data_IF_969330403602
#
_entry.id   IF_969330403602
#
_cell.length_a   1.000
_cell.length_b   1.000
_cell.length_c   1.000
_cell.angle_alpha   90.00
_cell.angle_beta   90.00
_cell.angle_gamma   90.00
#
_symmetry.space_group_name_H-M   'P 1'
#
loop_
_entity.id
_entity.type
_entity.pdbx_description
1 polymer ?
#
# COMPACT_ATOMS: atom_id res chain seq x y z
N UNK A 1 8.65 6.20 -7.17
CA UNK A 1 8.32 6.31 -6.28
C UNK A 1 7.21 7.05 -5.90
N UNK A 2 6.26 6.18 -5.78
CA UNK A 2 4.50 6.42 -5.65
C UNK A 2 4.39 7.07 -4.21
N UNK A 3 4.37 8.34 -4.37
CA UNK A 3 3.74 9.32 -3.53
C UNK A 3 2.43 9.28 -3.24
N UNK A 4 1.76 9.04 -3.91
CA UNK A 4 -0.07 9.06 -3.65
C UNK A 4 -0.49 8.42 -4.63
N UNK A 5 -1.63 7.83 -4.20
CA UNK A 5 -2.89 7.13 -4.84
C UNK A 5 -4.18 7.06 -4.71
N UNK A 6 -5.02 6.36 -5.50
CA UNK A 6 -6.28 6.15 -5.48
C UNK A 6 -6.91 4.85 -5.25
N UNK A 7 -7.64 4.84 -3.97
CA UNK A 7 -8.59 3.90 -3.50
C UNK A 7 -10.10 4.09 -3.10
N UNK A 8 -10.46 4.62 -4.42
CA UNK A 8 -11.76 4.95 -4.32
C UNK A 8 -13.03 4.20 -4.67
N UNK A 9 -13.11 2.42 -5.28
CA UNK A 9 -14.06 1.86 -5.27
C UNK A 9 -14.39 1.20 -4.35
N UNK A 10 -15.58 0.36 -4.34
CA UNK A 10 -16.29 -0.74 -3.10
C UNK A 10 -14.87 -1.75 -3.04
N UNK A 11 -14.90 -2.20 -1.77
CA UNK A 11 -14.27 -3.64 -1.25
C UNK A 11 -14.16 -4.33 -1.96
N UNK A 12 -15.85 -5.00 -2.51
CA UNK A 12 -15.67 -5.58 -3.35
C UNK A 12 -14.90 -5.86 -5.16
N UNK A 13 -14.96 -4.66 -5.31
CA UNK A 13 -14.78 -4.48 -6.86
C UNK A 13 -12.86 -4.68 -6.91
N UNK A 14 -12.41 -4.74 -5.59
CA UNK A 14 -10.89 -4.95 -5.38
C UNK A 14 -10.40 -6.88 -4.75
N UNK A 15 -11.52 -6.84 -4.33
CA UNK A 15 -11.21 -8.13 -2.91
C UNK A 15 -11.83 -9.87 -4.24
N UNK A 16 -12.90 -9.09 -5.35
CA UNK A 16 -13.49 -10.15 -6.03
C UNK A 16 -12.12 -10.84 -7.06
N UNK A 17 -11.24 -10.19 -7.00
CA UNK A 17 -9.70 -10.25 -7.93
C UNK A 17 -8.92 -11.08 -6.88
N UNK A 18 -9.25 -11.38 -6.08
CA UNK A 18 -8.05 -11.83 -5.30
C UNK A 18 -8.54 -13.39 -4.57
N UNK A 19 -9.78 -13.45 -3.95
CA UNK A 19 -10.31 -14.40 -2.94
C UNK A 19 -11.52 -14.85 -3.43
N UNK A 20 -12.11 -16.04 -2.72
CA UNK A 20 -13.69 -15.93 -2.43
C UNK A 20 -13.82 -15.79 -1.26
N UNK A 21 -14.92 -15.57 -0.66
CA UNK A 21 -15.78 -15.23 0.39
C UNK A 21 -15.39 -15.82 1.29
N UNK A 22 -15.44 -17.18 1.26
CA UNK A 22 -14.98 -18.18 2.70
C UNK A 22 -13.63 -17.54 3.03
N UNK A 23 -12.69 -17.32 2.22
CA UNK A 23 -11.34 -17.04 2.62
C UNK A 23 -11.01 -15.76 3.39
N UNK A 24 -12.26 -14.79 3.64
CA UNK A 24 -12.20 -13.72 4.15
C UNK A 24 -12.92 -13.35 5.46
N UNK A 25 -11.94 -12.73 6.17
CA UNK A 25 -12.75 -12.37 7.58
C UNK A 25 -12.76 -10.73 7.26
N UNK A 26 -13.80 -10.02 6.39
CA UNK A 26 -13.87 -8.62 5.87
C UNK A 26 -15.61 -8.85 5.57
N UNK A 27 -16.15 -8.01 6.47
CA UNK A 27 -18.15 -7.58 6.70
C UNK A 27 -18.31 -6.64 5.09
N UNK A 28 -18.84 -7.29 4.69
CA UNK A 28 -19.35 -7.08 3.52
C UNK A 28 -19.94 -5.53 3.58
N UNK A 29 -19.35 -4.75 2.79
CA UNK A 29 -19.80 -3.00 2.45
C UNK A 29 -19.71 -2.89 1.10
N UNK A 30 -21.12 -2.11 0.86
CA UNK A 30 -21.48 -1.74 -0.38
C UNK A 30 -20.79 0.15 -0.88
N UNK A 31 -20.22 0.33 0.10
CA UNK A 31 -19.89 1.79 0.02
C UNK A 31 -18.37 2.19 -0.69
N UNK A 32 -18.64 3.20 -1.80
CA UNK A 32 -17.10 2.88 -1.79
C UNK A 32 -16.41 3.84 -1.03
N UNK A 33 -14.90 3.19 -1.00
CA UNK A 33 -14.17 3.90 -0.38
C UNK A 33 -13.87 5.68 -0.63
N UNK A 34 -14.13 5.84 -2.02
CA UNK A 34 -13.65 7.31 -2.04
C UNK A 34 -12.43 8.32 -2.35
N UNK A 35 -11.56 7.47 -1.70
CA UNK A 35 -10.37 7.77 -1.83
C UNK A 35 -9.52 8.32 -2.68
N UNK A 36 -10.01 9.41 -3.67
CA UNK A 36 -9.12 9.56 -5.14
C UNK A 36 -7.65 10.25 -4.96
N UNK A 37 -6.97 10.48 -3.35
CA UNK A 37 -5.61 11.42 -3.24
C UNK A 37 -5.30 10.86 -2.11
N UNK A 38 -4.87 9.17 -1.94
CA UNK A 38 -4.27 9.10 -0.63
C UNK A 38 -3.01 9.12 -0.55
N UNK A 39 -2.62 9.96 0.52
CA UNK A 39 -1.74 10.37 1.23
C UNK A 39 -0.36 9.77 2.20
N UNK A 40 0.75 9.77 2.63
CA UNK A 40 1.10 9.42 3.79
C UNK A 40 0.84 10.17 4.83
N UNK A 41 1.25 8.84 5.93
CA UNK A 41 0.66 9.47 7.05
C UNK A 41 -0.87 9.51 7.26
N UNK A 42 -1.70 9.04 6.36
CA UNK A 42 -2.96 8.42 6.93
C UNK A 42 -3.20 6.99 6.88
N UNK A 43 -4.27 6.90 7.45
CA UNK A 43 -4.55 5.19 7.83
C UNK A 43 -4.99 4.72 6.04
N UNK A 44 -4.69 3.60 5.84
CA UNK A 44 -5.40 2.85 4.56
C UNK A 44 -5.55 1.47 5.18
N UNK A 45 -6.61 1.26 4.06
CA UNK A 45 -7.53 0.13 3.99
C UNK A 45 -6.42 -0.70 3.63
N UNK A 46 -5.76 -1.50 4.43
CA UNK A 46 -4.75 -2.64 3.81
C UNK A 46 -4.62 -4.21 3.83
N UNK A 47 -4.89 -4.99 3.46
CA UNK A 47 -5.08 -6.25 3.16
C UNK A 47 -3.97 -7.29 3.27
N UNK A 48 -4.17 -7.81 4.57
CA UNK A 48 -3.16 -8.99 5.54
C UNK A 48 -3.82 -10.44 5.45
N UNK A 49 -2.89 -11.40 5.45
CA UNK A 49 -3.78 -12.46 5.90
C UNK A 49 -2.80 -12.90 7.19
N UNK A 50 -3.92 -13.54 8.35
CA UNK A 50 -3.92 -13.68 9.37
C UNK A 50 -4.63 -15.12 9.75
N UNK A 51 -4.48 -16.30 10.82
CA UNK A 51 -5.10 -17.02 11.20
C UNK A 51 -5.70 -17.80 9.52
N UNK A 52 -5.47 -17.94 8.81
CA UNK A 52 -5.49 -18.46 6.97
C UNK A 52 -7.01 -17.68 6.42
N UNK A 53 -7.02 -16.42 6.78
CA UNK A 53 -8.10 -15.73 6.25
C UNK A 53 -7.31 -14.89 6.02
N UNK A 54 -8.24 -13.88 4.81
CA UNK A 54 -7.92 -12.33 4.44
C UNK A 54 -8.62 -11.47 5.62
N UNK A 55 -8.04 -10.21 6.18
CA UNK A 55 -8.28 -8.94 6.60
C UNK A 55 -7.71 -7.93 6.34
N UNK A 56 -8.85 -7.24 6.69
CA UNK A 56 -8.84 -5.51 5.93
C UNK A 56 -8.69 -4.67 6.96
N UNK A 57 -7.27 -3.63 7.25
CA UNK A 57 -6.95 -2.80 8.81
C UNK A 57 -7.29 -1.89 8.29
N UNK A 58 -7.44 -0.30 8.89
CA UNK A 58 -6.98 0.58 8.68
C UNK A 58 -4.98 0.79 9.09
N UNK A 59 -4.30 1.06 8.27
CA UNK A 59 -2.80 0.13 8.42
C UNK A 59 -2.07 2.01 8.61
N UNK A 60 -1.35 2.81 9.35
CA UNK A 60 -0.16 3.94 8.60
C UNK A 60 0.12 3.69 7.92
N UNK A 61 -0.36 4.78 6.79
CA UNK A 61 1.21 4.44 5.48
C UNK A 61 2.06 5.27 5.94
N UNK A 62 2.93 4.80 6.76
CA UNK A 62 4.54 5.02 7.30
C UNK A 62 4.98 4.28 8.49
N UNK A 63 6.25 4.73 7.90
CA UNK A 63 7.45 3.81 9.41
C UNK A 63 8.59 4.47 9.99
N UNK A 64 7.99 4.81 10.77
CA UNK A 64 9.26 5.29 11.83
C UNK A 64 9.59 4.58 13.10
N UNK A 65 9.96 3.64 13.21
CA UNK A 65 10.49 3.26 14.95
C UNK A 65 11.27 3.91 15.54
N UNK A 66 11.14 3.60 16.94
CA UNK A 66 11.54 4.86 17.78
C UNK A 66 12.92 5.07 17.82
N UNK A 67 13.92 4.53 17.08
CA UNK A 67 15.28 4.57 17.14
C UNK A 67 15.74 5.67 16.04
N UNK A 68 14.52 5.96 14.57
CA UNK A 68 13.91 6.67 13.89
C UNK A 68 14.12 8.20 14.08
N UNK A 69 15.37 8.91 13.54
CA UNK A 69 15.00 10.06 13.66
C UNK A 69 14.45 11.16 13.01
N UNK A 70 14.21 10.90 11.66
CA UNK A 70 14.14 11.22 10.97
C UNK A 70 12.17 11.14 10.28
N UNK A 71 12.14 11.79 9.01
CA UNK A 71 10.66 11.69 8.37
C UNK A 71 9.85 10.32 8.53
N UNK A 72 9.00 9.85 8.42
CA UNK A 72 9.05 8.27 8.41
C UNK A 72 8.97 7.89 6.96
N UNK A 73 9.36 6.92 6.45
CA UNK A 73 9.81 5.99 5.42
C UNK A 73 8.33 5.26 4.90
N UNK A 74 8.22 5.57 3.59
CA UNK A 74 7.27 5.33 3.05
C UNK A 74 7.11 3.92 1.90
N UNK A 75 8.43 4.25 1.52
CA UNK A 75 8.62 3.32 0.46
C UNK A 75 9.89 2.42 0.90
N UNK A 76 9.68 0.95 0.38
CA UNK A 76 11.12 -0.09 0.61
C UNK A 76 11.08 -0.44 -0.62
N UNK A 77 12.64 -0.35 -1.46
CA UNK A 77 13.33 -0.74 -2.31
C UNK A 77 13.31 -2.62 -2.42
N UNK A 78 12.86 -3.01 -3.63
CA UNK A 78 12.78 -4.41 -3.50
C UNK A 78 14.12 -5.34 -3.65
N UNK A 79 15.03 -3.83 -4.26
CA UNK A 79 16.48 -4.46 -4.64
C UNK A 79 17.06 -5.04 -3.43
N UNK A 80 16.71 -4.50 -1.93
CA UNK A 80 17.36 -4.66 -0.95
C UNK A 80 16.13 -4.67 0.54
N UNK A 81 15.10 -4.31 -0.07
CA UNK A 81 14.52 -4.56 1.41
C UNK A 81 14.78 -6.03 2.21
N UNK A 82 14.63 -7.33 1.20
CA UNK A 82 14.49 -8.83 1.90
C UNK A 82 15.89 -8.82 2.90
N UNK A 83 16.88 -8.08 2.64
CA UNK A 83 18.12 -8.43 3.11
C UNK A 83 18.95 -7.04 4.19
N UNK A 84 17.96 -5.91 4.02
CA UNK A 84 18.12 -4.86 4.65
C UNK A 84 17.84 -5.09 6.41
N UNK A 85 18.00 -4.48 7.28
CA UNK A 85 18.46 -4.99 8.76
C UNK A 85 17.03 -4.09 9.33
N UNK A 86 16.69 -2.97 8.62
CA UNK A 86 15.69 -2.22 8.84
C UNK A 86 14.26 -3.10 8.19
N UNK A 87 14.12 -3.64 7.44
CA UNK A 87 13.05 -4.30 6.19
C UNK A 87 12.52 -5.17 6.47
N UNK A 88 14.01 -6.20 6.40
CA UNK A 88 14.06 -7.61 6.80
C UNK A 88 13.16 -8.51 7.36
N UNK A 89 12.60 -7.91 8.61
CA UNK A 89 11.52 -8.46 9.18
C UNK A 89 10.28 -8.27 9.04
N UNK A 90 10.20 -7.15 8.48
CA UNK A 90 8.66 -6.65 8.02
C UNK A 90 8.58 -7.77 6.77
N UNK A 91 9.52 -7.37 5.62
CA UNK A 91 9.81 -8.68 4.71
C UNK A 91 9.19 -10.06 5.31
N UNK A 92 9.96 -10.63 6.28
CA UNK A 92 9.66 -12.21 6.50
C UNK A 92 7.73 -12.38 7.14
N UNK A 93 7.55 -11.09 7.83
CA UNK A 93 6.38 -11.53 8.47
C UNK A 93 5.44 -10.52 9.07
N UNK A 94 5.61 -9.50 7.80
CA UNK A 94 4.94 -8.52 7.94
C UNK A 94 4.29 -7.88 6.33
N UNK A 95 4.10 -9.41 5.55
CA UNK A 95 3.52 -9.30 4.17
C UNK A 95 2.53 -8.44 4.18
N UNK A 96 2.00 -7.60 2.99
CA UNK A 96 0.68 -7.52 3.18
C UNK A 96 0.23 -6.21 1.88
N UNK A 97 -0.88 -6.06 0.49
CA UNK A 97 -1.34 -5.34 -0.12
C UNK A 97 -2.34 -4.17 -0.32
N UNK A 98 -1.25 -3.61 -0.86
CA UNK A 98 -2.42 -1.87 -0.91
C UNK A 98 -3.00 -2.22 -2.04
N UNK A 99 -4.55 -2.27 -2.33
CA UNK A 99 -5.02 -2.25 -3.29
C UNK A 99 -5.49 -0.71 -3.87
N UNK A 100 -5.42 -0.60 -5.06
CA UNK A 100 -5.42 0.94 -5.58
C UNK A 100 -6.06 0.67 -7.15
N UNK A 101 -6.63 2.06 -7.29
CA UNK A 101 -7.06 2.03 -8.76
C UNK A 101 -5.90 2.46 -9.65
N UNK A 102 -4.86 3.02 -9.35
CA UNK A 102 -3.87 3.85 -9.64
C UNK A 102 -2.89 4.33 -8.85
N UNK A 103 -1.65 4.88 -8.95
CA UNK A 103 -1.08 5.60 -8.54
C UNK A 103 -0.71 7.22 -9.22
N UNK A 104 0.10 8.30 -8.59
CA UNK A 104 0.17 9.44 -8.55
C UNK A 104 1.89 9.42 -8.82
N UNK A 105 2.26 10.30 -10.21
CA UNK A 105 3.69 10.27 -10.36
C UNK A 105 3.97 11.73 -10.70
N UNK A 106 4.83 13.18 -10.43
CA UNK A 106 5.56 13.93 -10.57
C UNK A 106 6.28 14.03 -11.92
N UNK A 107 6.21 14.07 -13.13
CA UNK A 107 7.01 14.63 -13.75
C UNK A 107 7.85 16.07 -13.70
N UNK A 108 9.07 16.19 -13.93
CA UNK A 108 9.70 17.22 -13.79
C UNK A 108 9.96 17.43 -15.29
N UNK A 109 9.36 18.91 -15.16
CA UNK A 109 9.18 19.94 -16.61
C UNK A 109 9.69 21.38 -16.52
N UNK A 110 11.25 21.21 -16.66
CA UNK A 110 11.85 22.38 -16.63
C UNK A 110 11.79 22.23 -14.69
N UNK A 111 10.92 23.72 -14.32
CA UNK A 111 11.01 24.41 -13.01
C UNK A 111 9.65 23.72 -12.73
N UNK A 112 8.54 22.98 -13.40
CA UNK A 112 7.47 22.73 -13.06
C UNK A 112 7.07 21.03 -12.89
N UNK A 113 6.50 20.71 -12.40
CA UNK A 113 5.79 19.23 -11.92
C UNK A 113 4.85 18.84 -12.70
N UNK A 114 4.44 18.49 -13.38
CA UNK A 114 3.00 17.63 -14.25
C UNK A 114 3.03 16.71 -13.33
N UNK A 115 1.71 16.53 -12.56
CA UNK A 115 1.01 15.14 -12.34
C UNK A 115 0.83 13.84 -13.39
N UNK A 116 0.71 12.92 -13.62
CA UNK A 116 0.33 11.76 -13.99
C UNK A 116 -0.44 11.10 -13.32
N UNK A 117 -1.80 10.39 -13.58
CA UNK A 117 -2.25 9.13 -13.03
C UNK A 117 -2.04 8.15 -13.55
N UNK A 118 -0.91 6.56 -13.06
CA UNK A 118 -0.82 5.61 -13.73
C UNK A 118 -1.70 4.98 -13.65
N UNK A 119 -2.22 3.98 -14.37
CA UNK A 119 -3.13 2.87 -14.12
C UNK A 119 -3.10 1.87 -15.03
N UNK A 120 -3.58 0.20 -15.32
CA UNK A 120 -3.93 -0.39 -15.36
C UNK A 120 -4.20 -0.30 -17.11
N UNK A 121 -4.16 -0.54 -18.16
CA UNK A 121 -4.25 -0.39 -19.41
C UNK A 121 -5.97 -1.05 -19.34
N UNK A 122 -5.85 -1.98 -18.61
CA UNK A 122 -7.33 -3.32 -19.09
C UNK A 122 -8.35 -2.67 -17.69
N UNK A 123 -7.98 -1.04 -17.36
CA UNK A 123 -9.20 -0.92 -16.44
C UNK A 123 -9.14 -1.54 -15.04
N UNK A 124 -8.45 -2.63 -14.75
CA UNK A 124 -8.90 -3.41 -13.51
C UNK A 124 -7.78 -2.54 -12.41
N UNK A 125 -7.97 -2.77 -11.20
CA UNK A 125 -7.35 -2.08 -10.42
C UNK A 125 -6.07 -2.98 -9.88
N UNK A 126 -4.94 -2.28 -9.21
CA UNK A 126 -3.16 -3.06 -9.02
C UNK A 126 -3.63 -3.26 -7.63
N UNK A 127 -2.55 -4.11 -7.43
CA UNK A 127 -1.98 -4.87 -5.65
C UNK A 127 -0.38 -4.65 -5.99
N UNK A 128 -0.64 -3.54 -4.91
CA UNK A 128 0.67 -2.61 -4.37
C UNK A 128 1.44 -3.99 -3.25
N UNK A 129 2.48 -4.45 -3.56
CA UNK A 129 3.29 -5.14 -2.80
C UNK A 129 3.59 -4.54 -1.76
N UNK A 130 2.92 -4.48 -0.03
CA UNK A 130 3.78 -3.52 0.95
C UNK A 130 4.48 -4.52 1.70
N UNK A 131 5.14 -3.98 2.93
CA UNK A 131 5.72 -4.84 3.89
C UNK A 131 5.52 -3.53 5.46
N UNK A 132 4.82 -4.31 6.51
CA UNK A 132 5.01 -3.52 7.85
C UNK A 132 4.74 -3.86 8.63
N UNK A 133 4.77 -3.45 10.21
CA UNK A 133 4.62 -3.78 11.38
C UNK A 133 3.49 -4.58 11.78
N UNK A 134 3.71 -5.96 12.06
CA UNK A 134 2.71 -7.24 12.39
C UNK A 134 2.33 -6.43 13.92
N UNK A 135 1.23 -6.67 15.13
CA UNK A 135 0.11 -7.02 14.20
C UNK A 135 -0.94 -5.69 13.30
N UNK A 136 -1.54 -5.63 12.27
CA UNK A 136 -1.76 -4.44 11.43
C UNK A 136 -2.85 -3.91 12.60
N UNK A 137 -3.66 -4.93 13.16
CA UNK A 137 -5.60 -4.71 13.49
C UNK A 137 -5.14 -3.50 14.80
N UNK A 138 -3.85 -3.47 15.15
CA UNK A 138 -3.49 -2.83 16.32
C UNK A 138 -3.15 -1.04 16.25
N UNK A 139 -3.49 -0.84 15.32
CA UNK A 139 -3.53 0.81 14.58
C UNK A 139 -2.66 1.78 14.86
N UNK A 140 -1.04 1.45 15.04
CA UNK A 140 -0.28 2.03 15.25
C UNK A 140 0.07 3.12 14.34
N UNK A 141 0.94 4.29 15.13
CA UNK A 141 0.43 5.96 14.28
C UNK A 141 1.96 6.18 14.72
N UNK A 142 3.00 5.17 14.27
CA UNK A 142 4.13 5.50 14.15
C UNK A 142 4.95 4.19 12.77
N UNK A 143 4.72 3.05 13.48
CA UNK A 143 5.10 1.51 12.96
C UNK A 143 3.78 1.18 11.96
N UNK A 144 3.58 2.09 10.87
CA UNK A 144 2.88 1.27 10.13
C UNK A 144 3.22 0.43 9.07
N UNK A 145 2.79 0.54 7.45
CA UNK A 145 3.18 -0.01 6.55
C UNK A 145 4.23 0.80 5.31
N UNK A 146 4.75 -0.25 4.64
CA UNK A 146 5.62 0.81 3.24
C UNK A 146 5.06 0.28 1.64
N UNK A 147 4.97 1.05 1.27
CA UNK A 147 4.79 -0.01 -0.48
C UNK A 147 6.59 0.21 -1.19
N UNK A 148 6.39 -1.53 -1.86
CA UNK A 148 7.69 -1.71 -2.22
C UNK A 148 7.41 -1.48 -3.36
N UNK A 149 8.77 -0.60 -3.23
CA UNK A 149 9.27 0.12 -5.33
C UNK A 149 10.08 -0.83 -5.92
N UNK A 150 10.11 -0.80 -7.13
CA UNK A 150 11.12 -1.65 -8.21
C UNK A 150 11.65 -0.85 -9.27
N UNK A 151 12.49 -0.02 -9.76
CA UNK A 151 12.88 0.94 -10.77
C UNK A 151 11.83 0.70 -11.67
N UNK A 152 11.69 2.05 -12.67
CA UNK A 152 10.65 1.78 -13.35
C UNK A 152 11.27 1.12 -14.66
N UNK A 153 10.50 0.36 -15.58
CA UNK A 153 10.76 0.02 -17.21
C UNK A 153 9.99 0.85 -17.79
N UNK A 154 10.61 0.70 -19.26
CA UNK A 154 10.13 1.59 -20.53
C UNK A 154 8.61 0.93 -20.39
N UNK A 155 8.58 2.86 -20.46
CA UNK A 155 7.24 3.63 -21.01
C UNK A 155 6.54 4.21 -19.40
N UNK A 156 7.30 4.15 -18.34
CA UNK A 156 6.79 4.45 -17.31
C UNK A 156 8.17 5.52 -16.81
#
# INVERSE_FOLDING_TARGET
>A
MCGRFAQSMTREDYLILLAEEAERNIPYDPEPIGRFNVAPGTKVLLLSERDEKLHLDPVLWGYAPGWWDKAPLINARVETAPSSRMFKPLWQHGRAICFADGWFEWKKEGDKKQPYFIHRKDGKPIFMAAIGSTPFERGDDAEGFLIVTSAADKGL
#
